data_IF_641945175992
#
_entry.id   IF_641945175992
#
_cell.length_a   1.000
_cell.length_b   1.000
_cell.length_c   1.000
_cell.angle_alpha   90.00
_cell.angle_beta   90.00
_cell.angle_gamma   90.00
#
_symmetry.space_group_name_H-M   'P 1'
#
loop_
_entity.id
_entity.type
_entity.pdbx_description
1 polymer ?
#
# COMPACT_ATOMS: atom_id res chain seq x y z
N UNK A 1 -5.05 33.77 47.57
CA UNK A 1 -4.30 34.25 46.15
C UNK A 1 -3.01 32.78 46.15
N UNK A 2 -2.51 32.46 44.69
CA UNK A 2 -3.10 31.50 44.27
C UNK A 2 -2.38 30.64 44.05
N UNK A 3 -2.05 29.12 43.86
CA UNK A 3 -1.64 27.79 43.21
C UNK A 3 -0.86 28.45 41.72
N UNK A 4 0.10 28.59 41.47
CA UNK A 4 1.31 28.29 40.38
C UNK A 4 1.46 27.05 40.26
N UNK A 5 0.91 26.71 39.36
CA UNK A 5 1.59 26.28 37.47
C UNK A 5 3.13 25.39 37.58
N UNK A 6 3.10 24.36 37.93
CA UNK A 6 4.22 23.77 36.79
C UNK A 6 4.18 22.10 37.05
N UNK A 7 2.95 21.75 36.64
CA UNK A 7 2.79 20.08 36.66
C UNK A 7 1.36 20.56 34.95
N UNK A 8 2.58 20.22 34.14
CA UNK A 8 2.46 20.30 32.40
C UNK A 8 3.58 20.32 31.65
N UNK A 9 3.95 18.90 31.40
CA UNK A 9 3.97 18.06 30.26
C UNK A 9 4.68 16.57 30.20
N UNK A 10 3.87 16.01 30.24
CA UNK A 10 3.92 14.49 29.58
C UNK A 10 3.73 14.79 28.59
N UNK A 11 4.98 14.37 27.38
CA UNK A 11 4.58 14.34 25.98
C UNK A 11 3.32 13.44 25.55
N UNK A 12 2.26 14.44 25.31
CA UNK A 12 1.03 13.85 24.62
C UNK A 12 1.50 13.74 23.50
N UNK A 13 1.56 11.92 23.30
CA UNK A 13 1.41 11.29 21.60
C UNK A 13 -0.12 11.65 21.09
N UNK A 14 -0.12 12.79 21.01
CA UNK A 14 -1.50 12.96 20.23
C UNK A 14 -1.69 12.26 18.73
N UNK A 15 -2.05 11.27 18.94
CA UNK A 15 -2.55 10.22 18.12
C UNK A 15 -3.53 10.95 17.83
N UNK A 16 -4.15 12.14 17.07
CA UNK A 16 -5.47 11.83 16.52
C UNK A 16 -5.93 10.96 15.53
N UNK A 17 -7.06 10.42 16.42
CA UNK A 17 -7.13 9.14 15.61
C UNK A 17 -7.43 9.26 14.06
N UNK A 18 -7.37 8.20 13.15
CA UNK A 18 -7.43 8.54 11.68
C UNK A 18 -8.69 9.15 11.91
N UNK A 19 -9.04 10.15 10.84
CA UNK A 19 -10.33 11.08 10.47
C UNK A 19 -11.02 9.88 9.69
N UNK A 20 -12.48 10.00 10.14
CA UNK A 20 -13.35 9.21 10.05
C UNK A 20 -13.47 9.06 8.26
N UNK A 21 -13.39 9.67 7.42
CA UNK A 21 -12.98 10.25 6.48
C UNK A 21 -11.76 8.60 6.20
N UNK A 22 -10.84 8.66 6.77
CA UNK A 22 -9.53 8.22 6.22
C UNK A 22 -9.78 6.28 6.73
N UNK A 23 -10.54 6.60 8.15
CA UNK A 23 -11.16 5.30 8.31
C UNK A 23 -12.15 4.64 7.30
N UNK A 24 -13.11 5.62 6.91
CA UNK A 24 -13.89 5.02 5.35
C UNK A 24 -13.00 4.25 4.53
N UNK A 25 -12.12 4.89 4.19
CA UNK A 25 -11.39 4.81 2.77
C UNK A 25 -10.68 2.73 3.39
N UNK A 26 -9.68 3.13 4.36
CA UNK A 26 -9.03 2.32 4.79
C UNK A 26 -10.62 1.09 4.35
N UNK A 27 -11.36 0.75 5.33
CA UNK A 27 -12.31 -0.07 5.06
C UNK A 27 -12.72 -0.13 3.83
N UNK A 28 -12.96 0.50 3.20
CA UNK A 28 -13.45 0.26 1.14
C UNK A 28 -12.28 -0.82 1.11
N UNK A 29 -10.67 -0.13 0.79
CA UNK A 29 -9.85 -1.11 0.91
C UNK A 29 -9.96 -2.51 1.20
N UNK A 30 -10.05 -2.72 2.63
CA UNK A 30 -10.21 -4.10 3.09
C UNK A 30 -11.24 -4.72 2.55
N UNK A 31 -12.39 -4.29 2.51
CA UNK A 31 -13.69 -5.18 1.39
C UNK A 31 -13.25 -5.23 -0.19
N UNK A 32 -12.50 -4.19 -1.04
CA UNK A 32 -11.88 -4.48 -1.81
C UNK A 32 -11.21 -5.90 -2.11
N UNK A 33 -10.22 -5.99 -1.02
CA UNK A 33 -9.10 -6.82 -1.04
C UNK A 33 -9.66 -8.28 -0.55
N UNK A 34 -11.08 -8.11 0.18
CA UNK A 34 -11.64 -9.58 0.45
C UNK A 34 -12.53 -9.90 -0.53
N UNK A 35 -13.05 -9.65 -1.90
CA UNK A 35 -14.02 -9.73 -2.44
C UNK A 35 -12.85 -9.59 -4.12
N UNK A 36 -11.39 -9.13 -3.92
CA UNK A 36 -10.63 -9.55 -5.27
C UNK A 36 -10.76 -11.07 -4.49
N UNK A 37 -10.05 -11.51 -3.54
CA UNK A 37 -9.82 -12.93 -3.45
C UNK A 37 -8.63 -13.18 -3.57
N UNK A 38 -8.11 -14.51 -4.00
CA UNK A 38 -6.42 -14.69 -4.61
C UNK A 38 -6.06 -14.83 -5.81
N UNK A 39 -5.25 -14.02 -6.83
CA UNK A 39 -4.55 -13.57 -8.26
C UNK A 39 -3.10 -13.49 -7.79
N UNK A 40 -2.42 -13.63 -9.11
CA UNK A 40 -1.19 -13.73 -8.81
C UNK A 40 -0.36 -11.96 -9.38
N UNK A 41 -1.77 -11.18 -9.58
CA UNK A 41 -1.49 -9.64 -9.82
C UNK A 41 -1.94 -9.02 -8.42
N UNK A 42 -2.83 -9.27 -7.62
CA UNK A 42 -3.84 -8.56 -6.77
C UNK A 42 -3.17 -9.04 -5.44
N UNK A 43 -2.57 -7.92 -4.32
CA UNK A 43 -1.92 -8.48 -3.52
C UNK A 43 -3.47 -9.09 -2.53
N UNK A 44 -2.86 -10.32 -2.01
CA UNK A 44 -3.54 -10.60 -1.14
C UNK A 44 -3.83 -10.12 0.33
N UNK A 45 -4.96 -10.39 0.76
CA UNK A 45 -4.99 -9.88 2.44
C UNK A 45 -5.53 -11.83 2.75
N UNK A 46 -4.15 -11.59 4.05
CA UNK A 46 -4.71 -12.53 4.56
C UNK A 46 -5.43 -12.38 5.63
N UNK A 47 -5.42 -11.45 6.82
CA UNK A 47 -6.29 -10.92 7.79
C UNK A 47 -6.60 -9.99 8.00
N UNK A 48 -7.68 -9.38 8.66
CA UNK A 48 -7.86 -8.11 9.51
C UNK A 48 -8.34 -7.76 10.88
N UNK A 49 -7.65 -7.26 11.52
CA UNK A 49 -8.43 -7.18 12.85
C UNK A 49 -8.91 -5.91 13.14
N UNK A 50 -10.27 -5.82 13.57
CA UNK A 50 -11.15 -4.34 13.89
C UNK A 50 -11.21 -4.76 15.91
N UNK A 51 -10.81 -3.72 16.90
CA UNK A 51 -11.27 -3.24 17.64
C UNK A 51 -10.83 -2.39 18.24
N UNK A 52 -12.14 -1.82 19.05
CA UNK A 52 -11.46 -0.98 19.74
C UNK A 52 -11.66 1.19 18.87
N UNK A 53 -11.85 0.60 17.88
CA UNK A 53 -12.00 2.06 16.81
C UNK A 53 -10.10 1.30 16.02
N UNK A 54 -9.83 0.35 16.16
CA UNK A 54 -8.07 0.17 15.74
C UNK A 54 -8.20 -0.65 14.75
N UNK A 55 -7.89 -0.59 13.17
CA UNK A 55 -8.03 -1.43 12.01
C UNK A 55 -6.09 -1.96 11.78
N UNK A 56 -6.19 -3.29 12.25
CA UNK A 56 -5.36 -3.77 11.76
C UNK A 56 -5.46 -4.70 10.30
N UNK A 57 -4.47 -4.57 9.29
CA UNK A 57 -4.61 -5.47 7.77
C UNK A 57 -3.57 -5.90 8.16
N UNK A 58 -3.70 -7.23 7.59
CA UNK A 58 -2.11 -8.36 7.31
C UNK A 58 -2.25 -8.54 5.84
N UNK A 59 -1.55 -8.16 5.08
CA UNK A 59 -1.47 -9.15 3.16
C UNK A 59 -0.17 -9.65 3.24
N UNK A 60 0.05 -9.95 1.95
CA UNK A 60 1.39 -10.81 1.48
C UNK A 60 2.50 -9.95 1.62
N UNK A 61 3.32 -10.08 1.57
CA UNK A 61 4.74 -9.48 2.03
C UNK A 61 5.01 -9.12 0.33
N UNK A 62 5.23 -7.75 -0.25
CA UNK A 62 5.80 -7.71 -1.35
C UNK A 62 7.40 -7.24 -1.01
N UNK A 63 8.43 -7.57 -1.95
CA UNK A 63 9.49 -7.59 -1.33
C UNK A 63 10.02 -6.47 -2.03
N UNK A 64 9.92 -5.28 -2.82
CA UNK A 64 10.34 -4.49 -3.50
C UNK A 64 9.93 -3.15 -3.57
N UNK A 65 8.75 -2.93 -3.11
CA UNK A 65 7.78 -1.72 -2.62
C UNK A 65 7.10 -1.08 -4.22
N UNK A 66 6.77 0.22 -4.21
CA UNK A 66 5.81 0.64 -5.24
C UNK A 66 6.64 1.11 -6.32
N UNK A 67 6.19 1.26 -7.89
CA UNK A 67 6.44 0.82 -9.06
C UNK A 67 6.50 2.78 -9.30
N UNK A 68 6.41 3.53 -7.88
CA UNK A 68 6.38 4.89 -7.76
C UNK A 68 7.51 5.84 -7.36
N UNK A 69 8.08 4.44 -6.15
CA UNK A 69 8.94 4.24 -5.50
C UNK A 69 10.41 3.97 -6.87
N UNK A 70 10.12 3.07 -7.63
CA UNK A 70 10.80 2.39 -8.68
C UNK A 70 11.26 3.55 -9.69
N UNK A 71 10.52 4.20 -10.24
CA UNK A 71 10.18 5.56 -10.85
C UNK A 71 11.32 6.55 -10.34
N UNK A 72 10.85 7.40 -9.32
CA UNK A 72 11.35 8.22 -8.71
C UNK A 72 12.86 8.26 -8.61
N UNK A 73 13.30 7.19 -8.30
CA UNK A 73 14.81 6.29 -8.09
C UNK A 73 15.30 6.66 -9.22
N UNK A 74 14.66 6.27 -10.91
CA UNK A 74 15.57 6.38 -11.52
C UNK A 74 15.39 7.98 -12.26
N UNK A 75 14.86 8.90 -11.83
CA UNK A 75 15.07 10.58 -12.04
C UNK A 75 15.62 11.29 -11.31
N UNK A 76 15.96 10.44 -9.85
CA UNK A 76 17.06 11.12 -8.90
C UNK A 76 18.65 9.58 -9.10
N UNK A 77 19.56 9.95 -9.98
CA UNK A 77 20.86 9.54 -9.91
C UNK A 77 21.15 10.06 -8.57
N UNK A 78 21.15 9.12 -7.68
CA UNK A 78 21.79 9.08 -6.72
C UNK A 78 21.52 8.19 -5.47
N UNK A 79 22.08 7.17 -5.01
CA UNK A 79 22.54 6.67 -3.18
C UNK A 79 21.05 5.56 -2.71
N UNK A 80 20.46 5.13 -3.43
CA UNK A 80 19.59 4.11 -2.54
C UNK A 80 19.95 2.47 -2.89
N UNK A 81 20.84 2.14 -2.71
CA UNK A 81 21.76 0.73 -3.28
C UNK A 81 20.72 -0.53 -3.39
N UNK A 82 19.28 -0.69 -2.72
CA UNK A 82 18.22 -1.58 -2.14
C UNK A 82 17.25 -1.58 -3.54
N UNK A 83 17.01 -0.18 -4.38
CA UNK A 83 16.21 -0.28 -5.95
C UNK A 83 16.74 -1.33 -6.57
N UNK A 84 17.08 -2.30 -7.09
CA UNK A 84 17.48 -2.75 -8.07
C UNK A 84 16.48 -2.24 -9.21
N UNK A 85 17.50 -2.14 -10.48
CA UNK A 85 17.70 -1.95 -11.52
C UNK A 85 16.72 -1.45 -12.32
N UNK A 86 17.64 -0.36 -13.58
CA UNK A 86 17.10 0.07 -15.04
C UNK A 86 15.85 -0.87 -15.23
N UNK A 87 14.58 -0.37 -15.76
CA UNK A 87 13.37 -1.29 -16.02
C UNK A 87 13.61 -1.05 -17.77
N UNK A 88 13.88 -2.41 -18.70
CA UNK A 88 13.79 -2.47 -19.70
C UNK A 88 12.46 -2.43 -20.38
N UNK A 89 12.17 -1.95 -21.73
CA UNK A 89 11.05 -2.10 -22.81
C UNK A 89 10.44 -3.65 -22.45
N UNK A 90 11.05 -4.45 -22.22
CA UNK A 90 10.54 -6.16 -22.43
C UNK A 90 9.61 -5.91 -20.51
N UNK A 91 10.60 -5.64 -20.24
CA UNK A 91 10.18 -5.36 -18.67
C UNK A 91 8.83 -4.74 -18.42
N UNK A 92 9.09 -3.86 -19.18
CA UNK A 92 7.51 -2.65 -18.74
C UNK A 92 6.30 -2.86 -19.51
N UNK A 93 6.43 -3.87 -20.50
CA UNK A 93 5.32 -4.58 -21.30
C UNK A 93 4.87 -5.53 -20.20
N UNK A 94 6.40 -6.11 -19.74
CA UNK A 94 5.41 -7.47 -18.88
C UNK A 94 4.71 -6.77 -17.87
N UNK A 95 4.93 -5.74 -16.97
CA UNK A 95 4.43 -4.99 -15.54
C UNK A 95 3.01 -4.60 -16.64
N UNK A 96 2.78 -3.71 -17.65
CA UNK A 96 1.77 -3.70 -17.90
C UNK A 96 0.63 -5.23 -18.17
N UNK A 97 1.30 -5.77 -19.14
CA UNK A 97 0.81 -6.88 -18.82
C UNK A 97 0.10 -7.45 -17.60
N UNK A 98 0.69 -7.67 -16.57
CA UNK A 98 0.23 -8.15 -15.48
C UNK A 98 -0.91 -7.19 -14.82
N UNK A 99 -0.61 -5.98 -14.71
CA UNK A 99 -1.85 -4.80 -14.45
C UNK A 99 -2.71 -5.02 -14.84
N UNK A 100 -2.71 -5.09 -16.62
CA UNK A 100 -3.96 -5.95 -17.07
C UNK A 100 -4.70 -6.92 -16.54
N UNK A 101 -3.86 -7.58 -16.78
CA UNK A 101 -4.22 -8.98 -15.68
C UNK A 101 -5.06 -8.76 -14.47
N UNK A 102 -4.57 -7.98 -13.42
CA UNK A 102 -5.21 -7.77 -12.05
C UNK A 102 -6.24 -7.04 -12.18
N UNK A 103 -5.97 -6.01 -13.22
CA UNK A 103 -7.68 -5.31 -13.93
C UNK A 103 -8.65 -6.19 -13.73
N UNK A 104 -8.51 -6.98 -14.86
CA UNK A 104 -9.50 -7.78 -15.95
C UNK A 104 -10.36 -8.88 -14.34
N UNK A 105 -9.07 -9.19 -13.65
CA UNK A 105 -9.70 -10.12 -12.03
C UNK A 105 -10.43 -9.43 -11.51
N UNK A 106 -10.67 -8.09 -11.29
CA UNK A 106 -11.30 -6.88 -10.45
C UNK A 106 -12.77 -6.72 -11.24
N UNK A 107 -12.58 -6.64 -12.68
CA UNK A 107 -13.54 -6.54 -13.40
C UNK A 107 -14.80 -7.39 -13.50
N UNK A 108 -13.98 -8.76 -13.63
CA UNK A 108 -14.86 -9.74 -13.89
C UNK A 108 -15.94 -10.16 -11.67
N UNK A 109 -15.44 -9.20 -11.16
CA UNK A 109 -15.78 -9.36 -9.37
C UNK A 109 -16.60 -8.16 -9.06
N UNK A 110 -16.73 -7.43 -10.74
CA UNK A 110 -17.57 -6.04 -10.20
C UNK A 110 -16.66 -5.12 -9.50
N UNK A 111 -15.52 -5.39 -9.53
CA UNK A 111 -14.55 -4.25 -8.19
C UNK A 111 -14.29 -3.15 -9.30
N UNK A 112 -14.42 -1.65 -9.08
CA UNK A 112 -13.64 -0.63 -9.26
C UNK A 112 -12.72 -0.09 -8.40
N UNK A 113 -11.17 -0.44 -9.20
CA UNK A 113 -9.78 -0.08 -7.97
C UNK A 113 -10.55 1.65 -8.14
N UNK A 114 -11.04 2.55 -8.88
CA UNK A 114 -11.06 3.90 -8.46
C UNK A 114 -9.47 4.76 -8.51
N UNK A 115 -8.77 3.96 -7.67
CA UNK A 115 -7.63 4.57 -7.58
C UNK A 115 -6.10 3.84 -8.36
N UNK A 116 -6.20 3.72 -9.93
CA UNK A 116 -4.92 2.65 -10.54
C UNK A 116 -3.89 3.96 -10.59
N UNK A 117 -2.90 3.94 -9.58
CA UNK A 117 -1.46 4.65 -10.02
C UNK A 117 -0.69 3.97 -9.68
N UNK A 118 0.65 4.10 -9.76
CA UNK A 118 1.58 3.86 -10.31
C UNK A 118 2.02 3.38 -8.13
N UNK A 119 1.57 4.33 -7.54
CA UNK A 119 1.57 4.08 -6.15
C UNK A 119 1.04 2.90 -5.45
N UNK A 120 0.33 2.40 -6.21
CA UNK A 120 -0.58 1.13 -5.76
C UNK A 120 -0.11 0.23 -6.45
N UNK A 121 0.91 0.13 -7.39
CA UNK A 121 1.40 -1.05 -7.97
C UNK A 121 3.10 -1.39 -7.35
N UNK A 122 2.43 -2.69 -6.99
CA UNK A 122 3.98 -3.27 -6.23
C UNK A 122 4.66 -4.33 -7.01
N UNK A 123 6.26 -4.25 -6.70
CA UNK A 123 6.94 -5.09 -7.60
C UNK A 123 7.35 -6.36 -6.88
N UNK A 124 7.17 -7.56 -7.11
CA UNK A 124 7.97 -8.07 -6.19
C UNK A 124 9.34 -8.75 -6.96
N UNK A 125 10.46 -8.65 -5.84
CA UNK A 125 11.86 -9.06 -6.21
C UNK A 125 11.89 -10.48 -6.83
N UNK A 126 12.37 -10.77 -7.66
CA UNK A 126 12.69 -12.51 -8.47
C UNK A 126 13.63 -12.43 -7.33
N UNK A 127 13.53 -13.43 -6.62
CA UNK A 127 14.83 -13.99 -5.70
C UNK A 127 15.52 -14.60 -7.18
N UNK A 128 16.34 -14.65 -7.56
CA UNK A 128 17.09 -15.18 -8.09
C UNK A 128 17.19 -16.88 -7.62
N UNK A 129 16.84 -17.86 -8.40
CA UNK A 129 17.48 -18.94 -8.64
C UNK A 129 18.30 -19.48 -9.03
#
# INVERSE_FOLDING_TARGET
MPFKELENQQPALVTSGPSAIAKETLLNEIRTLKQAGKHPNIVTLIGTRIEGGNVLVVTELIHCGSLENHFRALGERNNYHNVCCKLNDRQLVTIAFQIAMGMQHLEERKFFHCDLAARNIFSRCQRGG
#
